data_IF_526095652436
#
_entry.id   IF_526095652436
#
_cell.length_a   1.000
_cell.length_b   1.000
_cell.length_c   1.000
_cell.angle_alpha   90.00
_cell.angle_beta   90.00
_cell.angle_gamma   90.00
#
_symmetry.space_group_name_H-M   'P 1'
#
loop_
_entity.id
_entity.type
_entity.pdbx_description
1 polymer ?
#
# COMPACT_ATOMS: atom_id res chain seq x y z
N UNK A 1 -19.56 4.65 39.62
CA UNK A 1 -20.32 5.44 39.06
C UNK A 1 -21.23 5.59 37.43
N UNK A 2 -19.76 4.75 36.70
CA UNK A 2 -19.90 4.80 35.32
C UNK A 2 -20.90 3.71 35.06
N UNK A 3 -21.48 2.75 36.13
CA UNK A 3 -22.36 1.54 35.76
C UNK A 3 -24.00 2.13 35.38
N UNK A 4 -24.51 3.32 36.81
CA UNK A 4 -25.49 3.84 36.65
C UNK A 4 -25.91 4.30 35.31
N UNK A 5 -25.49 5.57 35.12
CA UNK A 5 -25.48 6.58 33.50
C UNK A 5 -25.77 5.08 32.04
N UNK A 6 -25.00 4.17 32.14
CA UNK A 6 -24.99 2.65 31.18
C UNK A 6 -26.12 2.30 31.38
N UNK A 7 -26.40 1.87 32.47
CA UNK A 7 -28.03 1.42 32.60
C UNK A 7 -29.25 2.21 32.15
N UNK A 8 -29.07 3.43 32.57
CA UNK A 8 -30.39 4.62 32.33
C UNK A 8 -30.41 4.43 30.31
N UNK A 9 -29.06 4.72 29.91
CA UNK A 9 -29.27 4.73 28.38
C UNK A 9 -29.58 3.61 27.70
N UNK A 10 -29.25 2.72 28.30
CA UNK A 10 -30.06 1.01 28.02
C UNK A 10 -31.76 1.17 27.70
N UNK A 11 -32.05 1.42 29.30
CA UNK A 11 -33.34 1.53 29.10
C UNK A 11 -34.16 2.70 28.66
N UNK A 12 -33.57 3.71 28.17
CA UNK A 12 -33.95 4.60 27.49
C UNK A 12 -34.20 4.45 25.86
N UNK A 13 -33.00 3.60 25.33
CA UNK A 13 -33.20 3.02 23.80
C UNK A 13 -34.10 1.59 23.66
N UNK A 14 -34.27 1.04 23.14
CA UNK A 14 -35.13 0.06 22.22
C UNK A 14 -33.89 -1.06 22.29
N UNK A 15 -32.42 -1.20 23.18
CA UNK A 15 -31.42 -1.64 23.20
C UNK A 15 -31.61 -2.65 23.61
N UNK A 16 -31.64 -4.41 23.08
CA UNK A 16 -31.26 -5.24 23.22
C UNK A 16 -29.97 -5.00 23.55
N UNK A 17 -29.73 -5.23 24.68
CA UNK A 17 -28.42 -4.94 25.47
C UNK A 17 -27.24 -5.83 24.46
N UNK A 18 -25.84 -5.29 25.09
CA UNK A 18 -24.56 -5.51 24.33
C UNK A 18 -24.52 -7.21 24.85
N UNK A 19 -24.78 -7.77 23.57
CA UNK A 19 -24.63 -9.44 23.64
C UNK A 19 -23.16 -9.56 24.06
N UNK A 20 -22.82 -10.66 24.09
CA UNK A 20 -21.46 -11.53 24.34
C UNK A 20 -20.70 -11.76 23.51
N UNK A 21 -21.45 -11.82 22.50
CA UNK A 21 -20.88 -11.88 20.85
C UNK A 21 -20.16 -10.30 20.56
N UNK A 22 -20.98 -9.33 20.70
CA UNK A 22 -20.69 -8.25 20.51
C UNK A 22 -19.35 -7.65 21.09
N UNK A 23 -19.59 -7.91 22.51
CA UNK A 23 -18.43 -7.82 23.49
C UNK A 23 -17.12 -8.26 22.84
N UNK A 24 -17.17 -9.58 22.44
CA UNK A 24 -16.07 -10.50 21.86
C UNK A 24 -15.56 -9.93 20.69
N UNK A 25 -16.26 -9.14 19.91
CA UNK A 25 -16.10 -8.61 18.29
C UNK A 25 -15.34 -7.45 18.40
N UNK A 26 -16.00 -7.12 19.75
CA UNK A 26 -15.35 -5.55 19.56
C UNK A 26 -13.89 -5.81 20.42
N UNK A 27 -13.16 -6.46 21.66
CA UNK A 27 -12.17 -6.97 21.63
C UNK A 27 -11.32 -7.61 20.81
N UNK A 28 -12.41 -8.13 19.87
CA UNK A 28 -11.09 -8.44 18.82
C UNK A 28 -10.16 -7.29 17.87
N UNK A 29 -11.60 -6.82 17.89
CA UNK A 29 -11.28 -5.13 16.60
C UNK A 29 -9.90 -4.15 17.34
N UNK A 30 -10.44 -4.38 18.73
CA UNK A 30 -9.27 -3.24 19.43
C UNK A 30 -7.46 -4.33 19.49
N UNK A 31 -8.12 -5.59 19.46
CA UNK A 31 -6.77 -6.69 19.45
C UNK A 31 -6.18 -5.97 18.28
N UNK A 32 -6.90 -5.98 17.03
CA UNK A 32 -6.74 -5.75 15.47
C UNK A 32 -5.63 -4.35 15.43
N UNK A 33 -6.47 -3.11 15.91
CA UNK A 33 -5.53 -2.34 15.51
C UNK A 33 -4.57 -2.18 16.52
N UNK A 34 -4.38 -2.90 17.67
CA UNK A 34 -3.10 -2.64 18.44
C UNK A 34 -2.27 -3.39 17.71
N UNK A 35 -2.54 -4.37 17.04
CA UNK A 35 -1.26 -4.96 16.07
C UNK A 35 -1.07 -4.20 15.13
N UNK A 36 -1.87 -3.64 14.20
CA UNK A 36 -1.65 -2.67 13.32
C UNK A 36 -0.62 -1.55 13.18
N UNK A 37 -1.16 -0.70 14.96
CA UNK A 37 -0.03 0.00 15.09
C UNK A 37 1.87 -0.45 15.31
N UNK A 38 1.27 -1.73 16.13
CA UNK A 38 2.83 -2.29 16.08
C UNK A 38 3.45 -2.40 14.81
N UNK A 39 2.68 -3.10 14.04
CA UNK A 39 3.29 -3.39 12.23
C UNK A 39 3.41 -2.24 11.56
N UNK A 40 2.80 -0.82 11.92
CA UNK A 40 3.22 0.22 11.28
C UNK A 40 3.89 0.43 11.94
N UNK A 41 4.81 0.65 13.07
CA UNK A 41 5.96 1.11 13.26
C UNK A 41 7.47 0.38 12.94
N UNK A 42 6.90 -0.62 12.90
CA UNK A 42 8.40 -1.95 12.36
C UNK A 42 8.23 -1.36 11.02
N UNK A 43 7.51 -0.86 10.55
CA UNK A 43 6.97 -0.62 8.79
C UNK A 43 8.02 0.61 8.97
N UNK A 44 8.03 1.87 9.73
CA UNK A 44 8.72 2.89 9.50
C UNK A 44 10.10 2.80 9.67
N UNK A 45 10.22 1.52 10.75
CA UNK A 45 11.44 1.17 10.87
C UNK A 45 12.75 0.96 9.73
N UNK A 46 12.06 0.02 8.93
CA UNK A 46 12.13 -0.63 7.50
C UNK A 46 12.22 0.84 6.55
N UNK A 47 11.86 1.55 6.44
CA UNK A 47 11.13 2.43 4.99
C UNK A 47 12.85 3.67 5.53
N UNK A 48 12.95 3.69 7.00
CA UNK A 48 13.64 4.83 7.53
C UNK A 48 15.36 4.26 6.72
N UNK A 49 15.15 3.02 5.76
CA UNK A 49 16.79 2.82 5.43
C UNK A 49 17.10 4.16 4.26
N UNK A 50 18.29 4.29 4.74
CA UNK A 50 19.47 5.13 3.77
C UNK A 50 18.92 4.99 1.93
N UNK A 51 19.22 3.47 1.76
CA UNK A 51 19.01 3.24 0.59
C UNK A 51 17.32 3.60 -0.14
N UNK A 52 16.52 3.72 0.43
CA UNK A 52 15.33 4.55 0.37
C UNK A 52 15.10 5.91 -0.23
N UNK A 53 16.03 6.68 0.33
CA UNK A 53 16.13 8.41 0.17
C UNK A 53 16.25 8.85 -0.99
N UNK A 54 16.50 7.78 -1.63
CA UNK A 54 16.19 8.22 -3.58
C UNK A 54 14.72 8.29 -3.84
N UNK A 55 14.31 7.44 -3.48
CA UNK A 55 12.91 6.71 -3.46
C UNK A 55 11.80 8.09 -2.82
N UNK A 56 12.07 7.93 -1.38
CA UNK A 56 11.31 9.24 -0.76
C UNK A 56 10.90 10.22 -1.31
N UNK A 57 12.91 10.95 -1.61
CA UNK A 57 12.49 12.15 -2.53
C UNK A 57 11.31 12.45 -3.53
N UNK A 58 11.44 11.46 -4.17
CA UNK A 58 10.33 11.21 -5.36
C UNK A 58 9.29 11.42 -5.33
N UNK A 59 8.69 10.01 -3.64
CA UNK A 59 7.38 10.01 -3.34
C UNK A 59 6.82 11.68 -2.34
N UNK A 60 7.81 11.86 -1.94
CA UNK A 60 7.18 13.22 -1.19
C UNK A 60 6.70 14.48 -2.40
N UNK A 61 6.95 14.21 -3.65
CA UNK A 61 6.66 15.43 -4.59
C UNK A 61 5.03 14.79 -4.56
N UNK A 62 5.15 13.43 -5.01
CA UNK A 62 3.51 13.22 -4.65
C UNK A 62 2.67 13.12 -3.30
N UNK A 63 3.00 13.66 -2.32
CA UNK A 63 2.17 13.57 -0.90
C UNK A 63 1.65 11.75 -0.35
N UNK A 64 2.66 11.22 -1.09
CA UNK A 64 2.45 9.67 -0.67
C UNK A 64 2.93 9.63 1.03
N UNK A 65 1.91 9.08 2.09
CA UNK A 65 1.92 8.36 3.12
C UNK A 65 2.77 7.05 3.18
N UNK A 66 3.17 6.85 4.21
CA UNK A 66 4.31 5.58 4.53
C UNK A 66 3.97 4.54 4.10
N UNK A 67 2.23 4.24 4.45
CA UNK A 67 1.48 2.94 3.82
C UNK A 67 1.63 2.51 2.07
N UNK A 68 1.37 3.60 1.43
CA UNK A 68 1.61 3.67 0.08
C UNK A 68 3.02 3.96 -0.67
N UNK A 69 3.86 4.36 0.27
CA UNK A 69 5.52 4.03 -0.16
C UNK A 69 6.23 2.65 -0.20
N UNK A 70 6.07 2.74 1.05
CA UNK A 70 5.85 0.56 1.41
C UNK A 70 5.59 -0.21 0.35
N UNK A 71 4.24 -0.09 0.03
CA UNK A 71 3.67 -0.76 -1.25
C UNK A 71 4.30 -0.43 -2.72
N UNK A 72 4.74 0.61 -2.88
CA UNK A 72 5.66 1.16 -4.13
C UNK A 72 6.82 0.26 -4.01
N UNK A 73 7.51 1.04 -2.98
CA UNK A 73 8.78 0.07 -2.91
C UNK A 73 9.12 -1.01 -3.39
N UNK A 74 8.00 -2.20 -2.36
CA UNK A 74 7.80 -4.05 -2.48
C UNK A 74 8.21 -3.84 -4.15
N UNK A 75 7.27 -3.35 -5.19
CA UNK A 75 6.82 -3.47 -6.72
C UNK A 75 8.38 -2.66 -6.73
N UNK A 76 8.90 -1.66 -6.91
CA UNK A 76 9.65 -0.72 -7.92
C UNK A 76 11.42 -1.36 -7.24
N UNK A 77 11.59 -1.91 -6.17
CA UNK A 77 12.97 -2.00 -5.81
C UNK A 77 13.42 -3.54 -6.65
N UNK A 78 14.91 -3.41 -6.65
CA UNK A 78 15.67 -1.89 -6.61
C UNK A 78 14.94 -1.77 -8.76
N UNK A 79 15.28 -0.43 -8.13
CA UNK A 79 14.73 0.37 -9.78
C UNK A 79 15.47 0.30 -10.87
N UNK A 80 16.50 -0.21 -10.59
CA UNK A 80 17.70 0.00 -11.97
C UNK A 80 17.01 -1.63 -12.56
N UNK A 81 16.61 -2.64 -11.94
CA UNK A 81 15.76 -3.83 -13.05
C UNK A 81 15.02 -3.02 -14.21
N UNK A 82 14.37 -2.14 -14.13
CA UNK A 82 13.90 -1.23 -15.18
C UNK A 82 14.31 -0.12 -15.76
N UNK A 83 15.52 -0.38 -15.56
CA UNK A 83 16.82 0.51 -16.51
C UNK A 83 17.84 -0.14 -17.36
N UNK A 84 18.37 0.10 -18.62
CA UNK A 84 19.54 -0.52 -19.11
C UNK A 84 20.42 0.40 -19.82
N UNK A 85 21.36 0.25 -19.11
CA UNK A 85 22.27 1.25 -19.05
C UNK A 85 22.40 2.58 -18.72
N UNK A 86 21.62 2.34 -17.70
CA UNK A 86 20.92 3.87 -16.96
C UNK A 86 19.39 4.11 -17.67
N UNK A 87 19.48 4.02 -19.17
CA UNK A 87 18.37 4.45 -19.35
C UNK A 87 16.89 3.64 -19.63
N UNK A 88 15.53 4.28 -19.54
CA UNK A 88 14.28 2.85 -19.54
C UNK A 88 14.54 1.96 -20.49
N UNK A 89 13.92 0.78 -19.78
CA UNK A 89 13.49 -0.03 -21.51
C UNK A 89 12.84 0.62 -21.90
N UNK A 90 12.58 0.21 -23.45
CA UNK A 90 11.85 0.41 -24.39
C UNK A 90 11.52 -0.56 -25.27
N UNK A 91 11.08 -1.21 -25.44
CA UNK A 91 10.68 -2.09 -26.41
C UNK A 91 9.54 -1.61 -27.36
N UNK A 92 10.31 -1.55 -29.09
CA UNK A 92 9.65 -1.28 -29.99
C UNK A 92 9.24 -2.44 -30.35
N UNK A 93 7.47 -2.47 -30.34
CA UNK A 93 7.06 -3.26 -31.55
C UNK A 93 6.43 -3.43 -32.85
N UNK A 94 6.98 -4.33 -34.07
CA UNK A 94 6.39 -3.53 -35.37
C UNK A 94 4.90 -3.73 -35.25
N UNK A 95 4.32 -2.87 -35.63
CA UNK A 95 2.79 -2.79 -35.65
C UNK A 95 2.36 -3.89 -36.73
N UNK A 96 1.21 -4.77 -36.40
CA UNK A 96 0.39 -5.64 -36.41
C UNK A 96 0.00 -5.45 -37.95
N UNK A 97 -0.81 -4.39 -38.49
CA UNK A 97 -1.33 -3.91 -39.62
C UNK A 97 0.24 -2.97 -40.36
N UNK A 98 0.80 -2.98 -40.06
CA UNK A 98 1.85 -2.72 -41.11
C UNK A 98 3.28 -3.38 -40.65
N UNK A 99 3.33 -3.79 -41.52
CA UNK A 99 5.19 -4.73 -41.61
C UNK A 99 6.28 -3.59 -41.66
N UNK A 100 6.06 -2.52 -42.21
CA UNK A 100 6.98 -1.71 -42.47
C UNK A 100 7.93 -1.32 -41.33
N UNK A 101 9.11 -1.59 -41.43
CA UNK A 101 10.04 -1.18 -40.38
C UNK A 101 10.21 0.28 -40.20
N UNK A 102 9.45 1.44 -40.71
CA UNK A 102 9.18 2.76 -40.27
C UNK A 102 8.05 2.95 -39.37
N UNK A 103 7.06 1.89 -39.22
CA UNK A 103 6.12 2.16 -38.31
C UNK A 103 5.89 1.07 -36.46
N UNK A 104 7.41 1.80 -36.49
CA UNK A 104 7.47 0.85 -35.28
C UNK A 104 6.36 1.73 -34.36
N UNK A 105 6.06 1.06 -33.41
CA UNK A 105 4.65 1.69 -32.68
C UNK A 105 5.61 1.23 -31.20
N UNK A 106 5.75 2.15 -29.99
CA UNK A 106 6.59 2.37 -29.29
C UNK A 106 5.88 1.79 -28.04
N UNK A 107 6.31 0.46 -27.37
CA UNK A 107 5.46 -0.63 -26.24
C UNK A 107 6.15 0.15 -25.28
N UNK A 108 6.04 0.95 -24.19
CA UNK A 108 6.48 1.15 -22.88
C UNK A 108 6.04 -0.22 -22.05
N UNK A 109 7.42 -0.99 -21.70
CA UNK A 109 6.95 -2.00 -20.72
C UNK A 109 7.41 -1.74 -19.64
N UNK A 110 6.58 -1.00 -19.05
CA UNK A 110 6.82 -0.96 -17.45
C UNK A 110 6.27 -1.99 -16.65
N UNK A 111 5.56 -3.51 -17.32
CA UNK A 111 5.40 -4.41 -16.71
C UNK A 111 6.13 -5.63 -17.10
N UNK A 112 7.56 -5.83 -17.95
CA UNK A 112 8.04 -6.80 -18.63
C UNK A 112 9.12 -7.15 -17.21
N UNK A 113 9.20 -6.77 -16.06
CA UNK A 113 9.89 -7.01 -15.01
C UNK A 113 9.17 -8.32 -14.40
N UNK A 114 7.36 -8.51 -14.49
CA UNK A 114 7.33 -9.52 -13.94
C UNK A 114 7.50 -10.80 -13.87
N UNK A 115 8.49 -10.99 -15.05
CA UNK A 115 8.73 -12.38 -15.68
C UNK A 115 10.32 -12.83 -15.62
N UNK A 116 10.48 -12.74 -14.40
CA UNK A 116 11.22 -13.55 -14.01
C UNK A 116 11.48 -14.32 -12.44
#
# INVERSE_FOLDING_TARGET
MVAREYNEALEFGSATGISDETRELAYIICLMHSSEARLEERLLKLLADPLFVPYHRVFSKCMFGHRSRAWILIRIFPFSKYLKDGKPIIDYTIGQEKKDPKHLTKKNRSGASDKL
#
